data_IF_489503509559
#
_entry.id   IF_489503509559
#
_cell.length_a   1.000
_cell.length_b   1.000
_cell.length_c   1.000
_cell.angle_alpha   90.00
_cell.angle_beta   90.00
_cell.angle_gamma   90.00
#
_symmetry.space_group_name_H-M   'P 1'
#
loop_
_entity.id
_entity.type
_entity.pdbx_description
1 polymer ?
#
# COMPACT_ATOMS: atom_id res chain seq x y z
N UNK A 1 13.84 18.73 -6.72
CA UNK A 1 12.21 17.99 -7.07
C UNK A 1 12.02 16.55 -7.96
N UNK A 2 11.32 16.15 -8.13
CA UNK A 2 11.06 14.40 -8.10
C UNK A 2 10.25 14.38 -9.21
N UNK A 3 10.54 14.78 -10.45
CA UNK A 3 9.97 14.87 -11.41
C UNK A 3 8.95 13.97 -11.70
N UNK A 4 9.09 12.67 -11.69
CA UNK A 4 8.44 11.80 -12.74
C UNK A 4 7.57 11.17 -11.88
N UNK A 5 7.87 10.99 -10.60
CA UNK A 5 6.78 10.34 -10.21
C UNK A 5 5.20 10.86 -9.62
N UNK A 6 4.60 9.93 -10.16
CA UNK A 6 2.83 10.35 -9.81
C UNK A 6 2.36 10.45 -8.27
N UNK A 7 2.23 11.47 -7.78
CA UNK A 7 1.34 12.06 -6.27
C UNK A 7 0.48 11.24 -6.41
N UNK A 8 0.11 10.41 -5.48
CA UNK A 8 -1.25 9.31 -5.37
C UNK A 8 -1.40 10.44 -3.60
N UNK A 9 -0.76 10.53 -3.11
CA UNK A 9 -1.16 11.75 -1.43
C UNK A 9 -1.10 10.51 -0.76
N UNK A 10 -0.89 9.56 -0.76
CA UNK A 10 -0.40 8.40 0.18
C UNK A 10 0.16 9.16 1.24
N UNK A 11 -0.34 8.69 2.51
CA UNK A 11 0.33 9.20 3.89
C UNK A 11 1.65 7.82 4.05
N UNK A 12 2.44 8.37 4.91
CA UNK A 12 3.83 7.48 4.91
C UNK A 12 3.33 5.67 5.69
N UNK A 13 1.86 6.14 6.66
CA UNK A 13 0.99 4.93 6.83
C UNK A 13 0.48 4.16 5.55
N UNK A 14 0.32 4.60 4.75
CA UNK A 14 -0.08 3.76 3.30
C UNK A 14 0.62 3.24 2.72
N UNK A 15 1.69 4.12 2.86
CA UNK A 15 3.17 3.30 1.66
C UNK A 15 3.38 2.24 2.45
N UNK A 16 3.89 2.35 4.28
CA UNK A 16 4.24 0.93 4.87
C UNK A 16 3.23 -0.47 4.79
N UNK A 17 2.23 0.30 4.37
CA UNK A 17 0.86 -1.03 3.84
C UNK A 17 1.49 -1.06 2.86
N UNK A 18 1.68 -0.31 1.70
CA UNK A 18 1.35 -1.30 0.36
C UNK A 18 3.17 -1.37 0.23
N UNK A 19 3.93 -1.73 0.53
CA UNK A 19 5.51 -2.02 0.85
C UNK A 19 5.18 -3.72 1.48
N UNK A 20 4.24 -3.76 2.38
CA UNK A 20 4.24 -5.17 2.85
C UNK A 20 3.21 -6.06 2.05
N UNK A 21 2.64 -5.12 0.96
CA UNK A 21 1.37 -6.38 0.43
C UNK A 21 2.52 -7.52 -0.63
N UNK A 22 3.41 -6.90 -1.34
CA UNK A 22 3.96 -8.20 -2.62
C UNK A 22 4.36 -9.03 -1.54
N UNK A 23 4.77 -9.16 -0.01
CA UNK A 23 4.96 -10.26 0.56
C UNK A 23 3.52 -11.35 1.17
N UNK A 24 2.70 -11.36 0.30
CA UNK A 24 1.57 -11.81 0.29
C UNK A 24 0.87 -11.64 2.04
N UNK A 25 1.54 -10.36 2.96
CA UNK A 25 1.17 -10.62 4.39
C UNK A 25 -0.67 -10.44 4.38
N UNK A 26 -1.21 -11.40 5.54
CA UNK A 26 -3.14 -10.92 5.24
C UNK A 26 -2.90 -9.55 6.38
N UNK A 27 -3.93 -9.05 6.53
CA UNK A 27 -3.88 -7.67 7.14
C UNK A 27 -3.83 -7.79 8.49
N UNK A 28 -4.25 -8.96 9.55
CA UNK A 28 -3.40 -9.34 10.54
C UNK A 28 -2.00 -9.17 10.69
N UNK A 29 -1.70 -9.67 9.75
CA UNK A 29 -0.13 -10.19 9.68
C UNK A 29 0.75 -8.51 9.51
N UNK A 30 -0.39 -7.57 8.92
CA UNK A 30 0.07 -6.15 8.24
C UNK A 30 0.23 -5.56 9.52
N UNK A 31 -0.67 -5.70 10.21
CA UNK A 31 -0.89 -5.02 11.22
C UNK A 31 0.29 -5.53 13.09
N UNK A 32 0.44 -6.80 12.28
CA UNK A 32 1.37 -7.06 13.82
C UNK A 32 2.35 -6.22 13.46
N UNK A 33 2.83 -6.53 12.28
CA UNK A 33 4.48 -5.60 11.86
C UNK A 33 4.36 -4.16 12.23
N UNK A 34 3.33 -3.94 12.42
CA UNK A 34 2.80 -2.38 12.45
C UNK A 34 2.50 -1.55 13.64
N UNK A 35 2.15 -2.67 14.13
CA UNK A 35 2.04 -2.67 15.31
C UNK A 35 0.10 -2.01 15.61
N UNK A 36 -0.49 -2.01 14.46
CA UNK A 36 -2.04 -1.60 14.56
C UNK A 36 -2.83 -3.11 14.41
N UNK A 37 -4.39 -2.26 14.79
CA UNK A 37 -5.10 -3.87 14.56
C UNK A 37 -5.77 -4.02 13.05
N UNK A 38 -6.27 -5.31 12.72
CA UNK A 38 -6.84 -5.62 11.81
C UNK A 38 -7.59 -5.17 10.92
N UNK A 39 -8.62 -3.99 12.01
CA UNK A 39 -9.47 -2.91 11.30
C UNK A 39 -8.53 -1.78 10.79
N UNK A 40 -7.89 -1.50 11.41
CA UNK A 40 -7.15 0.04 10.98
C UNK A 40 -6.62 -0.38 9.70
N UNK A 41 -5.50 -1.73 9.73
CA UNK A 41 -5.14 -2.05 8.06
C UNK A 41 -6.22 -2.20 7.17
N UNK A 42 -7.39 -2.09 7.42
CA UNK A 42 -8.28 -2.75 6.26
C UNK A 42 -8.86 -1.02 6.11
N UNK A 43 -9.04 -0.33 6.73
CA UNK A 43 -9.18 1.25 6.32
C UNK A 43 -7.92 1.66 5.81
N UNK A 44 -6.64 1.77 6.39
CA UNK A 44 -5.70 1.34 5.41
C UNK A 44 -5.90 1.14 3.55
N UNK A 45 -5.89 0.27 3.43
CA UNK A 45 -6.21 -0.88 2.70
C UNK A 45 -7.24 0.08 1.56
N UNK A 46 -8.47 0.43 2.09
CA UNK A 46 -9.29 1.37 1.85
C UNK A 46 -8.99 2.09 1.20
N UNK A 47 -8.41 3.32 2.05
CA UNK A 47 -7.91 4.17 1.59
C UNK A 47 -6.72 4.08 0.20
N UNK A 48 -5.64 3.70 0.69
CA UNK A 48 -4.43 3.43 -0.36
C UNK A 48 -5.28 2.83 -1.98
N UNK A 49 -6.60 1.42 -1.73
CA UNK A 49 -6.97 1.37 -3.44
C UNK A 49 -7.58 2.10 -3.94
N UNK A 50 -8.28 3.47 -3.04
CA UNK A 50 -8.79 4.32 -3.77
C UNK A 50 -8.22 5.45 -4.52
N UNK A 51 -6.98 5.62 -3.57
CA UNK A 51 -6.48 6.54 -4.31
C UNK A 51 -5.51 5.90 -5.39
N UNK A 52 -4.86 4.77 -5.30
CA UNK A 52 -4.14 4.75 -6.37
C UNK A 52 -5.27 4.15 -7.32
N UNK A 53 -6.82 3.78 -7.23
CA UNK A 53 -7.22 3.42 -8.41
C UNK A 53 -7.22 2.18 -8.52
N UNK A 54 -6.80 1.33 -7.40
CA UNK A 54 -6.82 0.33 -7.53
C UNK A 54 -7.98 -0.80 -7.44
N UNK A 55 -8.99 -2.12 -7.96
CA UNK A 55 -9.56 -2.08 -7.59
C UNK A 55 -9.63 -3.67 -6.88
N UNK A 56 -8.26 -4.25 -6.50
CA UNK A 56 -7.96 -5.21 -5.80
C UNK A 56 -6.55 -5.07 -5.09
N UNK A 57 -6.26 -5.86 -4.48
CA UNK A 57 -4.50 -6.02 -4.20
C UNK A 57 -2.97 -6.45 -5.08
N UNK A 58 -3.48 -7.20 -5.96
CA UNK A 58 -2.72 -7.19 -6.70
C UNK A 58 -2.74 -6.17 -8.12
N UNK A 59 -3.98 -5.20 -8.34
CA UNK A 59 -3.39 -4.21 -8.56
C UNK A 59 -3.12 -2.92 -8.06
N UNK A 60 -3.30 -3.22 -7.01
CA UNK A 60 -2.34 -2.26 -5.84
C UNK A 60 -0.96 -1.99 -5.83
N UNK A 61 -0.35 -3.38 -6.00
CA UNK A 61 0.64 -4.05 -5.88
C UNK A 61 1.25 -4.11 -7.26
N UNK A 62 0.71 -3.63 -8.33
CA UNK A 62 1.57 -3.34 -9.61
C UNK A 62 1.51 -1.84 -9.80
N UNK A 63 0.26 -1.08 -9.42
CA UNK A 63 0.56 0.23 -9.60
C UNK A 63 1.99 0.57 -8.70
N UNK A 64 1.85 0.02 -7.58
CA UNK A 64 2.97 0.51 -6.52
C UNK A 64 4.37 0.46 -7.13
N UNK A 65 4.48 -0.80 -8.17
CA UNK A 65 5.67 -0.88 -8.45
C UNK A 65 5.64 -0.14 -9.71
N UNK A 66 4.82 -0.32 -10.56
CA UNK A 66 5.07 0.56 -11.60
C UNK A 66 5.58 2.06 -11.52
N UNK A 67 5.20 2.91 -10.27
CA UNK A 67 4.97 4.13 -10.14
C UNK A 67 5.93 4.12 -8.88
N UNK A 68 7.23 3.38 -8.88
CA UNK A 68 8.16 3.07 -8.06
C UNK A 68 7.71 3.75 -6.17
N UNK A 69 6.64 3.47 -6.01
CA UNK A 69 6.35 3.45 -4.69
C UNK A 69 6.54 2.42 -3.58
N UNK A 70 6.71 1.23 -4.11
CA UNK A 70 7.22 0.03 -3.81
C UNK A 70 8.12 -0.91 -4.74
N UNK A 71 9.06 -1.68 -3.86
CA UNK A 71 10.00 -2.69 -5.08
C UNK A 71 9.12 -4.18 -4.99
N UNK A 72 9.93 -4.66 -6.03
CA UNK A 72 8.77 -5.85 -6.37
C UNK A 72 10.11 -6.93 -5.44
N UNK A 73 9.57 -7.81 -4.64
CA UNK A 73 10.33 -8.76 -3.77
C UNK A 73 10.45 -9.88 -4.64
#
# INVERSE_FOLDING_TARGET
TLPERKDFDLTPRELEVLSLLPSGATANAIGAVLFLTEATIKTHLANLYRKLGAANRAQAVSIGIENKLITNQ
#
